data_IF_404148785868
#
_entry.id   IF_404148785868
#
_cell.length_a   1.000
_cell.length_b   1.000
_cell.length_c   1.000
_cell.angle_alpha   90.00
_cell.angle_beta   90.00
_cell.angle_gamma   90.00
#
_symmetry.space_group_name_H-M   'P 1'
#
loop_
_entity.id
_entity.type
_entity.pdbx_description
1 polymer ?
#
# COMPACT_ATOMS: atom_id res chain seq x y z
N UNK A 1 -34.05 24.34 51.30
CA UNK A 1 -32.73 24.28 50.65
C UNK A 1 -32.10 23.21 49.97
N UNK A 2 -32.87 22.55 48.90
CA UNK A 2 -32.90 21.22 48.23
C UNK A 2 -32.23 21.49 46.27
N UNK A 3 -33.07 22.97 46.10
CA UNK A 3 -32.78 23.23 44.44
C UNK A 3 -31.46 23.39 44.08
N UNK A 4 -30.40 23.71 44.72
CA UNK A 4 -29.13 24.18 44.17
C UNK A 4 -28.28 23.00 44.11
N UNK A 5 -28.22 21.53 44.72
CA UNK A 5 -27.65 20.77 45.05
C UNK A 5 -27.95 19.74 43.42
N UNK A 6 -29.22 20.00 42.71
CA UNK A 6 -29.50 19.48 41.61
C UNK A 6 -28.74 19.99 40.30
N UNK A 7 -29.50 21.35 40.45
CA UNK A 7 -28.84 22.17 39.24
C UNK A 7 -26.96 22.05 38.94
N UNK A 8 -26.02 21.34 39.88
CA UNK A 8 -24.83 21.32 39.94
C UNK A 8 -24.78 19.71 39.27
N UNK A 9 -25.47 18.91 39.81
CA UNK A 9 -25.23 17.03 39.38
C UNK A 9 -25.39 17.09 37.88
N UNK A 10 -26.95 18.22 37.38
CA UNK A 10 -26.92 17.85 36.51
C UNK A 10 -26.40 18.98 35.23
N UNK A 11 -25.53 19.62 35.49
CA UNK A 11 -24.67 20.77 34.31
C UNK A 11 -23.42 19.66 34.36
N UNK A 12 -22.88 19.32 35.61
CA UNK A 12 -21.86 18.34 35.81
C UNK A 12 -22.07 16.98 34.64
N UNK A 13 -22.80 16.52 34.59
CA UNK A 13 -23.79 15.25 34.01
C UNK A 13 -23.34 15.47 31.97
N UNK A 14 -24.19 17.07 31.84
CA UNK A 14 -24.23 17.65 30.98
C UNK A 14 -23.16 17.60 30.13
N UNK A 15 -21.89 18.20 30.76
CA UNK A 15 -20.35 18.65 30.68
C UNK A 15 -19.76 17.20 30.45
N UNK A 16 -20.29 16.22 31.57
CA UNK A 16 -19.18 15.07 31.31
C UNK A 16 -19.82 13.86 29.90
N UNK A 17 -21.22 14.12 29.60
CA UNK A 17 -21.75 13.65 28.95
C UNK A 17 -21.31 13.91 27.20
N UNK A 18 -21.17 15.60 27.69
CA UNK A 18 -21.08 16.47 26.26
C UNK A 18 -19.11 16.21 26.08
N UNK A 19 -17.70 15.47 26.65
CA UNK A 19 -16.73 15.42 26.29
C UNK A 19 -17.17 13.77 26.48
N UNK A 20 -17.71 12.82 26.90
CA UNK A 20 -18.14 11.94 25.96
C UNK A 20 -17.99 11.48 24.37
N UNK A 21 -19.22 12.38 23.80
CA UNK A 21 -19.20 12.37 22.76
C UNK A 21 -18.26 12.90 21.59
N UNK A 22 -17.35 13.84 22.00
CA UNK A 22 -16.60 14.34 21.32
C UNK A 22 -15.44 12.92 21.17
N UNK A 23 -14.62 12.30 22.50
CA UNK A 23 -14.00 11.07 22.24
C UNK A 23 -14.72 10.15 20.90
N UNK A 24 -15.55 9.90 20.93
CA UNK A 24 -16.34 8.78 19.95
C UNK A 24 -16.44 8.99 18.71
N UNK A 25 -16.54 10.70 18.64
CA UNK A 25 -16.30 11.45 17.39
C UNK A 25 -14.94 11.09 16.54
N UNK A 26 -13.57 11.52 17.43
CA UNK A 26 -12.30 11.48 16.91
C UNK A 26 -12.06 10.22 16.74
N UNK A 27 -12.21 8.66 17.32
CA UNK A 27 -12.18 7.02 16.87
C UNK A 27 -12.73 7.46 15.24
N UNK A 28 -14.11 7.15 15.22
CA UNK A 28 -14.53 6.83 14.03
C UNK A 28 -14.44 8.17 12.88
N UNK A 29 -13.80 8.90 13.15
CA UNK A 29 -12.40 9.74 12.11
C UNK A 29 -11.33 8.86 11.87
N UNK A 30 -10.48 8.28 12.63
CA UNK A 30 -9.37 7.46 12.39
C UNK A 30 -9.83 6.64 11.66
N UNK A 31 -10.53 5.63 12.01
CA UNK A 31 -10.91 4.38 11.45
C UNK A 31 -11.00 4.51 10.00
N UNK A 32 -11.90 5.82 10.07
CA UNK A 32 -12.66 5.79 8.59
C UNK A 32 -11.01 6.88 7.33
N UNK A 33 -10.15 7.21 7.69
CA UNK A 33 -8.74 7.88 7.31
C UNK A 33 -7.76 6.34 7.19
N UNK A 34 -8.10 5.67 8.15
CA UNK A 34 -7.04 4.48 7.97
C UNK A 34 -7.87 3.22 7.02
N UNK A 35 -8.88 3.35 7.23
CA UNK A 35 -9.58 2.39 5.93
C UNK A 35 -9.29 2.99 4.08
N UNK A 36 -9.47 4.39 4.45
CA UNK A 36 -8.94 4.69 2.77
C UNK A 36 -7.64 4.78 2.55
N UNK A 37 -6.76 5.10 3.42
CA UNK A 37 -5.32 4.92 3.14
C UNK A 37 -4.83 3.10 2.92
N UNK A 38 -5.22 2.22 3.29
CA UNK A 38 -5.40 0.68 3.43
C UNK A 38 -6.38 0.53 1.68
N UNK A 39 -6.71 1.53 1.81
CA UNK A 39 -7.55 1.18 -0.10
C UNK A 39 -6.61 2.09 -0.85
N UNK A 40 -5.76 3.22 -0.74
CA UNK A 40 -4.70 3.49 -1.22
C UNK A 40 -3.57 2.47 -2.06
N UNK A 41 -3.16 2.02 -0.48
CA UNK A 41 -2.36 0.72 -0.31
C UNK A 41 -2.59 -0.32 -1.77
N UNK A 42 -3.90 -0.55 -1.63
CA UNK A 42 -4.32 -1.87 -2.50
C UNK A 42 -4.48 -1.29 -3.81
N UNK A 43 -4.74 0.00 -4.42
CA UNK A 43 -4.92 0.50 -5.42
C UNK A 43 -3.33 0.67 -5.97
N UNK A 44 -2.51 0.93 -5.26
CA UNK A 44 -1.32 0.62 -6.25
C UNK A 44 -0.78 -0.76 -6.24
N UNK A 45 -0.96 -1.72 -5.08
CA UNK A 45 -0.63 -3.29 -5.24
C UNK A 45 -1.89 -3.50 -6.45
N UNK A 46 -2.54 -3.37 -7.05
CA UNK A 46 -3.70 -3.42 -8.41
C UNK A 46 -3.17 -3.35 -9.19
N UNK A 47 -2.78 -1.77 -9.28
CA UNK A 47 -2.23 -0.93 -10.62
C UNK A 47 -0.65 -2.09 -11.24
N UNK A 48 -0.15 -2.05 -9.85
CA UNK A 48 1.57 -2.99 -9.92
C UNK A 48 1.38 -4.58 -10.61
N UNK A 49 0.36 -5.01 -9.96
CA UNK A 49 -0.07 -6.61 -10.59
C UNK A 49 -0.62 -6.31 -11.74
N UNK A 50 -1.45 -5.26 -12.30
CA UNK A 50 -1.74 -5.74 -14.01
C UNK A 50 -0.84 -5.59 -14.86
N UNK A 51 0.37 -5.24 -14.36
CA UNK A 51 1.67 -5.29 -15.53
C UNK A 51 2.45 -6.57 -15.57
N UNK A 52 2.29 -7.51 -14.26
CA UNK A 52 2.70 -8.63 -14.13
C UNK A 52 2.65 -10.03 -15.28
N UNK A 53 1.69 -9.29 -16.27
CA UNK A 53 1.62 -10.35 -17.37
C UNK A 53 2.73 -9.87 -18.48
N UNK A 54 2.81 -8.06 -18.33
CA UNK A 54 3.93 -7.90 -19.64
C UNK A 54 5.48 -8.15 -19.49
N UNK A 55 5.58 -8.05 -18.19
CA UNK A 55 6.84 -8.33 -17.14
C UNK A 55 7.06 -9.53 -17.98
N UNK A 56 6.44 -10.34 -17.94
CA UNK A 56 6.19 -11.89 -18.02
C UNK A 56 7.00 -12.08 -19.47
N UNK A 57 5.96 -11.52 -20.40
CA UNK A 57 6.00 -11.27 -21.86
C UNK A 57 7.24 -10.72 -22.32
N UNK A 58 7.26 -9.91 -21.70
CA UNK A 58 9.08 -8.89 -21.99
C UNK A 58 10.20 -9.72 -21.72
N UNK A 59 10.34 -10.37 -20.91
CA UNK A 59 11.25 -11.56 -19.90
C UNK A 59 11.55 -12.67 -21.51
N UNK A 60 10.48 -12.70 -22.01
CA UNK A 60 10.37 -14.38 -22.53
C UNK A 60 11.26 -13.48 -24.39
N UNK A 61 10.58 -12.65 -24.61
CA UNK A 61 11.13 -11.73 -25.42
C UNK A 61 12.42 -11.54 -25.48
N UNK A 62 13.09 -11.07 -24.26
CA UNK A 62 14.60 -10.88 -24.02
C UNK A 62 15.57 -11.84 -23.66
N UNK A 63 14.83 -13.27 -23.77
CA UNK A 63 15.76 -14.26 -23.66
C UNK A 63 15.49 -15.21 -25.45
N UNK A 64 14.39 -15.00 -25.63
CA UNK A 64 14.76 -15.39 -27.52
C UNK A 64 15.53 -14.42 -27.82
N UNK A 65 16.11 -13.14 -27.77
CA UNK A 65 17.22 -12.55 -28.14
C UNK A 65 18.56 -12.93 -27.96
N UNK A 66 18.36 -12.86 -26.41
CA UNK A 66 20.18 -13.45 -26.22
C UNK A 66 20.48 -14.85 -26.75
N UNK A 67 19.15 -15.53 -27.06
CA UNK A 67 20.30 -17.18 -27.92
C UNK A 67 20.16 -16.77 -29.31
N UNK A 68 19.70 -15.43 -30.18
CA UNK A 68 20.27 -15.76 -31.28
C UNK A 68 21.42 -14.56 -31.65
N UNK A 69 21.61 -13.99 -30.52
CA UNK A 69 22.61 -12.90 -30.79
C UNK A 69 24.17 -12.94 -29.66
N UNK A 70 24.48 -13.93 -29.12
CA UNK A 70 25.30 -14.14 -28.09
C UNK A 70 24.83 -13.59 -27.16
N UNK A 71 26.30 -13.28 -25.76
CA UNK A 71 25.77 -13.07 -24.61
C UNK A 71 26.12 -11.51 -24.85
N UNK A 72 24.77 -10.64 -24.43
CA UNK A 72 24.37 -9.40 -24.22
C UNK A 72 24.22 -9.06 -22.43
N UNK A 73 25.59 -8.39 -21.85
CA UNK A 73 25.07 -7.80 -20.80
C UNK A 73 24.03 -7.26 -20.46
N UNK A 74 23.53 -5.89 -21.34
CA UNK A 74 22.24 -4.91 -21.09
C UNK A 74 20.79 -6.38 -21.26
N UNK A 75 21.12 -7.27 -21.88
CA UNK A 75 19.65 -8.00 -22.23
C UNK A 75 20.08 -8.77 -20.46
N UNK A 76 21.16 -9.25 -20.24
CA UNK A 76 21.00 -10.01 -19.20
C UNK A 76 20.34 -9.28 -18.00
N UNK A 77 21.08 -7.68 -17.72
CA UNK A 77 20.65 -6.89 -16.53
C UNK A 77 18.83 -6.62 -16.71
N UNK A 78 18.56 -6.34 -17.94
CA UNK A 78 17.20 -6.10 -17.96
C UNK A 78 16.26 -7.77 -16.97
N UNK A 79 16.44 -8.90 -17.50
CA UNK A 79 16.03 -9.14 -17.54
C UNK A 79 15.91 -10.20 -15.42
N UNK A 80 17.22 -9.99 -15.56
CA UNK A 80 17.24 -9.93 -14.26
C UNK A 80 16.63 -8.48 -13.13
N UNK A 81 16.22 -7.38 -13.79
CA UNK A 81 15.63 -6.26 -13.18
C UNK A 81 14.17 -6.55 -13.22
N UNK A 82 13.35 -7.04 -14.27
CA UNK A 82 12.14 -8.27 -14.05
C UNK A 82 11.75 -8.52 -13.22
N UNK A 83 12.71 -10.52 -13.11
CA UNK A 83 12.78 -10.99 -12.04
C UNK A 83 12.93 -10.18 -10.87
N UNK A 84 13.53 -9.50 -10.57
CA UNK A 84 13.75 -8.59 -9.26
C UNK A 84 12.26 -7.92 -8.63
N UNK A 85 12.16 -6.75 -9.75
CA UNK A 85 10.95 -6.44 -9.39
C UNK A 85 9.73 -7.32 -9.30
N UNK A 86 9.38 -8.73 -10.20
CA UNK A 86 8.31 -9.62 -9.93
C UNK A 86 8.59 -10.24 -8.62
N UNK A 87 9.84 -10.49 -7.81
CA UNK A 87 10.63 -11.06 -6.53
C UNK A 87 9.52 -10.24 -5.53
N UNK A 88 10.03 -9.11 -5.78
CA UNK A 88 9.70 -7.74 -4.49
C UNK A 88 8.19 -7.56 -4.82
N UNK A 89 7.48 -7.63 -5.26
CA UNK A 89 5.50 -7.72 -5.18
C UNK A 89 5.06 -8.80 -4.60
N UNK A 90 6.08 -10.44 -4.92
CA UNK A 90 5.71 -11.31 -4.30
C UNK A 90 5.90 -11.23 -3.03
N UNK A 91 7.47 -10.98 -2.31
CA UNK A 91 7.87 -10.49 -1.00
C UNK A 91 6.74 -9.64 -0.40
N UNK A 92 6.51 -8.53 -0.88
CA UNK A 92 5.58 -7.48 0.03
C UNK A 92 4.19 -8.38 0.18
N UNK A 93 3.42 -8.95 -1.02
CA UNK A 93 2.36 -9.50 -0.79
C UNK A 93 2.25 -10.63 0.55
N UNK A 94 3.61 -11.38 0.57
CA UNK A 94 3.80 -12.27 1.31
C UNK A 94 3.66 -11.57 3.18
N UNK A 95 4.41 -10.24 3.11
CA UNK A 95 4.38 -9.64 4.46
C UNK A 95 3.23 -8.75 4.97
N UNK A 96 2.69 -8.01 3.98
CA UNK A 96 1.31 -7.20 3.95
C UNK A 96 0.56 -7.89 4.81
N UNK A 97 -0.35 -7.47 5.69
CA UNK A 97 -1.40 -7.72 6.73
C UNK A 97 -1.78 -6.43 6.77
N UNK A 98 -3.26 -7.20 5.94
CA UNK A 98 -4.40 -5.75 6.16
C UNK A 98 -4.81 -5.78 7.62
N UNK A 99 -5.51 -4.79 8.04
CA UNK A 99 -5.97 -4.35 9.56
C UNK A 99 -7.40 -5.47 9.16
N UNK A 100 -7.98 -6.02 10.24
CA UNK A 100 -9.07 -7.01 10.25
C UNK A 100 -10.22 -6.55 10.56
N UNK A 101 -10.38 -5.50 12.23
CA UNK A 101 -11.38 -5.02 12.45
C UNK A 101 -11.10 -2.90 12.80
N UNK A 102 -12.00 -2.34 13.31
CA UNK A 102 -11.93 -1.15 13.15
C UNK A 102 -11.25 -0.71 14.09
N UNK A 103 -11.13 -1.50 15.19
CA UNK A 103 -9.68 -1.87 16.44
C UNK A 103 -8.55 -1.98 15.96
N UNK A 104 -8.04 -2.95 14.65
CA UNK A 104 -6.59 -3.18 13.84
C UNK A 104 -6.84 -1.35 13.42
N UNK A 105 -7.37 -1.09 12.88
CA UNK A 105 -7.54 0.22 11.70
C UNK A 105 -7.33 1.08 12.65
N UNK A 106 -7.93 1.53 13.91
CA UNK A 106 -7.63 2.62 14.62
C UNK A 106 -6.03 2.84 14.86
N UNK A 107 -5.47 1.29 14.91
CA UNK A 107 -4.03 1.37 15.37
C UNK A 107 -2.48 1.28 13.95
N UNK A 108 -3.89 1.31 13.17
CA UNK A 108 -2.44 1.51 11.76
C UNK A 108 -2.39 2.55 11.21
N UNK A 109 -2.52 3.14 11.29
CA UNK A 109 -2.05 4.56 10.42
C UNK A 109 -0.56 4.15 10.17
N UNK A 110 0.89 4.57 11.10
CA UNK A 110 1.72 4.57 10.85
C UNK A 110 2.38 2.82 10.22
N UNK A 111 1.63 2.30 10.33
CA UNK A 111 2.01 0.86 9.65
C UNK A 111 1.39 0.52 8.22
N UNK A 112 0.40 1.30 7.98
CA UNK A 112 -0.22 1.45 6.68
C UNK A 112 0.51 2.75 5.69
N UNK A 113 1.02 3.57 6.53
CA UNK A 113 1.45 4.62 5.60
C UNK A 113 3.66 3.90 5.25
N UNK A 114 3.66 3.00 6.00
CA UNK A 114 5.09 2.55 5.21
C UNK A 114 4.68 1.58 4.52
N UNK A 115 3.47 0.89 4.76
CA UNK A 115 3.24 -0.27 3.17
C UNK A 115 2.89 0.38 2.26
N UNK A 116 2.19 1.83 2.39
CA UNK A 116 2.26 2.30 1.25
C UNK A 116 3.24 3.29 0.73
N UNK A 117 4.66 3.46 1.06
CA UNK A 117 5.62 3.93 0.65
C UNK A 117 6.22 2.32 -0.04
N UNK A 118 6.38 1.40 0.80
CA UNK A 118 6.93 -0.29 0.33
C UNK A 118 6.21 -0.67 -0.98
N UNK A 119 4.88 -0.58 -1.18
CA UNK A 119 4.25 -0.73 -2.31
C UNK A 119 4.35 0.40 -3.25
N UNK A 120 4.84 1.57 -3.20
CA UNK A 120 5.18 2.42 -4.25
C UNK A 120 7.12 2.20 -4.69
N UNK A 121 7.72 1.72 -3.83
CA UNK A 121 8.69 1.51 -4.30
C UNK A 121 8.80 0.11 -5.49
N UNK A 122 7.71 -1.20 -4.80
CA UNK A 122 7.78 -1.87 -5.97
C UNK A 122 7.22 -1.44 -7.33
N UNK A 123 5.85 -0.49 -6.98
CA UNK A 123 5.27 0.16 -8.44
C UNK A 123 6.41 0.73 -9.05
N UNK A 124 7.58 1.58 -8.58
CA UNK A 124 8.46 1.94 -9.50
C UNK A 124 9.89 1.32 -9.74
N UNK A 125 9.69 0.82 -9.51
CA UNK A 125 10.98 -0.96 -9.38
C UNK A 125 10.02 -1.57 -11.03
N UNK A 126 8.60 -1.76 -10.83
CA UNK A 126 8.30 -2.87 -12.27
C UNK A 126 8.08 -1.96 -12.92
N UNK A 127 7.84 -0.55 -13.02
CA UNK A 127 7.84 0.58 -14.06
C UNK A 127 9.00 1.10 -14.69
N UNK A 128 10.20 0.75 -13.92
CA UNK A 128 11.50 1.31 -14.47
C UNK A 128 12.41 -0.61 -14.76
N UNK A 129 11.91 -1.09 -14.70
CA UNK A 129 12.28 -2.24 -15.74
C UNK A 129 11.60 -2.95 -16.35
N UNK A 130 9.76 -2.29 -16.90
CA UNK A 130 9.40 -2.89 -18.26
C UNK A 130 10.16 -1.82 -18.81
N UNK A 131 9.69 -0.20 -18.59
CA UNK A 131 10.52 0.72 -19.61
C UNK A 131 11.88 0.23 -20.33
N UNK A 132 13.11 -0.39 -19.35
CA UNK A 132 14.62 -0.94 -19.63
C UNK A 132 14.39 -2.29 -21.12
N UNK A 133 13.76 -2.77 -20.33
CA UNK A 133 13.20 -4.13 -21.32
C UNK A 133 12.31 -3.72 -22.30
N UNK A 134 11.62 -2.73 -22.56
CA UNK A 134 10.98 -2.23 -23.81
C UNK A 134 11.77 -1.74 -24.61
N UNK A 135 13.09 -0.26 -24.37
CA UNK A 135 14.22 -0.21 -24.87
C UNK A 135 14.91 -0.90 -25.62
N UNK A 136 15.23 -2.05 -25.02
CA UNK A 136 15.96 -3.20 -25.52
C UNK A 136 15.33 -3.70 -26.55
N UNK A 137 14.48 -3.81 -26.55
CA UNK A 137 13.76 -4.48 -27.89
C UNK A 137 13.33 -4.04 -28.77
N UNK A 138 13.36 -2.97 -28.97
CA UNK A 138 13.00 -1.50 -30.10
C UNK A 138 14.32 -1.30 -30.67
N UNK A 139 15.83 -1.02 -29.88
CA UNK A 139 17.01 -1.34 -30.52
C UNK A 139 17.16 -2.27 -31.63
#
# INVERSE_FOLDING_TARGET
MIASHVVGSVRWRLLLASFLVLAVACQNQEVEENRILAEDVMTVHDEAMAKMTQMHELRLQLEGRAGGSGPDPEIGAAIEALQQAHRQMMTWMREYRPPQSDEALQQAGDYLLDERRKIQLVSDAIAASIDRAERLLVR
#
